data_IF_396387490151
#
_entry.id   IF_396387490151
#
_cell.length_a   1.000
_cell.length_b   1.000
_cell.length_c   1.000
_cell.angle_alpha   90.00
_cell.angle_beta   90.00
_cell.angle_gamma   90.00
#
_symmetry.space_group_name_H-M   'P 1'
#
loop_
_entity.id
_entity.type
_entity.pdbx_description
1 polymer ?
#
# COMPACT_ATOMS: atom_id res chain seq x y z
N UNK A 1 14.12 8.37 -4.77
CA UNK A 1 14.18 7.70 -5.87
C UNK A 1 13.79 6.25 -5.48
N UNK A 2 14.78 6.09 -3.87
CA UNK A 2 14.32 4.40 -3.35
C UNK A 2 12.71 4.18 -3.42
N UNK A 3 12.11 4.96 -2.41
CA UNK A 3 10.61 4.80 -2.37
C UNK A 3 9.68 4.47 -3.28
N UNK A 4 9.86 4.52 -4.69
CA UNK A 4 8.79 4.18 -6.14
C UNK A 4 9.24 2.82 -6.39
N UNK A 5 10.77 2.52 -6.37
CA UNK A 5 11.02 1.25 -6.86
C UNK A 5 10.14 0.23 -6.04
N UNK A 6 10.53 0.45 -4.45
CA UNK A 6 9.85 -0.90 -3.56
C UNK A 6 8.23 -0.52 -3.79
N UNK A 7 7.54 0.32 -4.07
CA UNK A 7 6.38 0.67 -4.79
C UNK A 7 5.99 -0.28 -5.78
N UNK A 8 6.89 -0.07 -7.20
CA UNK A 8 6.27 -0.88 -8.55
C UNK A 8 6.45 -2.08 -7.86
N UNK A 9 7.67 -3.15 -7.51
CA UNK A 9 7.54 -4.51 -6.73
C UNK A 9 6.27 -4.56 -5.89
N UNK A 10 5.86 -4.24 -5.02
CA UNK A 10 4.00 -4.47 -4.60
C UNK A 10 2.98 -4.13 -5.39
N UNK A 11 3.20 -3.41 -6.76
CA UNK A 11 2.15 -3.17 -7.61
C UNK A 11 2.50 -4.66 -8.29
N UNK A 12 3.51 -5.21 -8.54
CA UNK A 12 3.82 -6.77 -9.34
C UNK A 12 3.29 -7.54 -8.93
N UNK A 13 3.84 -7.80 -7.39
CA UNK A 13 3.47 -9.10 -6.62
C UNK A 13 2.20 -8.88 -6.23
N UNK A 14 1.18 -7.77 -6.47
CA UNK A 14 -0.55 -7.64 -6.38
C UNK A 14 -1.08 -8.09 -7.62
N UNK A 15 -0.57 -7.63 -8.87
CA UNK A 15 -1.18 -7.88 -9.86
C UNK A 15 -0.78 -9.73 -9.95
N UNK A 16 0.21 -9.92 -9.72
CA UNK A 16 0.23 -11.18 -10.56
C UNK A 16 -0.59 -12.33 -8.67
N UNK A 17 -1.21 -12.07 -8.12
CA UNK A 17 -1.64 -12.81 -7.40
C UNK A 17 -2.87 -12.61 -7.14
N UNK A 18 -3.79 -11.13 -7.41
CA UNK A 18 -4.81 -10.59 -7.37
C UNK A 18 -6.05 -11.60 -7.75
N UNK A 19 -5.93 -12.20 -9.11
CA UNK A 19 -6.88 -13.17 -9.59
C UNK A 19 -6.96 -14.09 -9.16
N UNK A 20 -6.13 -14.77 -8.18
CA UNK A 20 -6.60 -16.18 -7.39
C UNK A 20 -6.90 -15.61 -6.38
N UNK A 21 -6.99 -14.87 -5.85
CA UNK A 21 -7.35 -14.44 -4.35
C UNK A 21 -8.46 -14.27 -3.99
N UNK A 22 -9.72 -14.28 -3.21
CA UNK A 22 -10.81 -14.22 -2.70
C UNK A 22 -11.39 -13.04 -3.27
N UNK A 23 -12.64 -13.04 -3.91
CA UNK A 23 -12.86 -11.58 -4.40
C UNK A 23 -12.75 -10.51 -3.45
N UNK A 24 -13.07 -10.68 -1.94
CA UNK A 24 -13.12 -9.66 -0.81
C UNK A 24 -11.87 -9.15 -0.70
N UNK A 25 -10.45 -9.54 -1.27
CA UNK A 25 -9.46 -9.15 -0.81
C UNK A 25 -8.71 -8.12 -1.14
N UNK A 26 -8.57 -7.32 0.10
CA UNK A 26 -8.06 -5.88 -0.07
C UNK A 26 -6.60 -6.26 0.51
N UNK A 27 -5.69 -5.14 -0.74
CA UNK A 27 -4.37 -4.82 -0.26
C UNK A 27 -3.79 -3.19 0.30
N UNK A 28 -2.82 -3.42 1.19
CA UNK A 28 -2.90 -2.87 2.14
C UNK A 28 -1.17 -2.75 1.95
N UNK A 29 -0.73 -1.22 1.50
CA UNK A 29 0.85 -0.96 1.60
C UNK A 29 1.20 0.05 3.19
N UNK A 30 2.04 0.09 3.88
CA UNK A 30 2.09 0.64 4.80
C UNK A 30 3.25 1.47 4.33
N UNK A 31 3.58 2.42 4.16
CA UNK A 31 4.78 3.39 3.58
C UNK A 31 5.18 4.16 4.82
N UNK A 32 6.89 4.04 5.36
CA UNK A 32 7.26 4.72 6.21
C UNK A 32 7.29 6.51 5.86
N UNK A 33 6.83 7.09 6.74
CA UNK A 33 7.02 8.68 6.90
C UNK A 33 7.81 9.25 7.54
N UNK A 34 8.16 8.77 8.75
CA UNK A 34 8.82 8.74 10.39
C UNK A 34 10.18 9.70 9.90
N UNK A 35 10.99 9.53 8.83
CA UNK A 35 12.45 9.91 8.42
C UNK A 35 12.56 11.25 7.35
N UNK A 36 11.31 10.66 6.19
CA UNK A 36 11.50 11.59 5.45
C UNK A 36 9.94 11.57 4.78
N UNK A 37 9.72 13.14 4.15
CA UNK A 37 7.86 13.21 3.64
C UNK A 37 7.96 12.34 2.38
N UNK A 38 6.93 11.29 2.08
CA UNK A 38 7.13 10.38 1.13
C UNK A 38 5.94 11.08 0.12
N UNK A 39 6.45 11.21 -1.67
CA UNK A 39 6.21 11.85 -2.64
C UNK A 39 4.56 11.18 -2.31
N UNK A 40 3.31 12.30 -2.80
CA UNK A 40 2.58 11.90 -2.96
C UNK A 40 2.68 10.74 -4.41
N UNK A 41 3.19 10.89 -5.12
CA UNK A 41 3.25 10.18 -6.53
C UNK A 41 3.14 8.33 -6.01
N UNK A 42 4.20 8.17 -4.96
CA UNK A 42 3.56 6.96 -4.42
C UNK A 42 2.36 6.40 -3.94
N UNK A 43 1.87 7.48 -3.62
CA UNK A 43 0.31 6.90 -2.92
C UNK A 43 -0.83 6.77 -3.76
N UNK A 44 -0.62 7.53 -5.01
CA UNK A 44 -1.49 7.67 -6.14
C UNK A 44 -0.83 6.12 -7.11
N UNK A 45 0.37 6.07 -7.27
CA UNK A 45 0.84 4.93 -8.04
C UNK A 45 -0.06 3.13 -7.08
N UNK A 46 0.37 3.45 -5.71
CA UNK A 46 -0.46 2.33 -5.33
C UNK A 46 -2.06 2.25 -4.95
N UNK A 47 -2.77 3.11 -5.29
CA UNK A 47 -4.40 3.18 -5.02
C UNK A 47 -4.47 3.40 -6.89
N UNK A 48 -4.32 3.65 -7.90
CA UNK A 48 -4.30 2.88 -9.37
C UNK A 48 -4.57 1.30 -8.96
N UNK A 49 -3.64 1.11 -8.41
CA UNK A 49 -3.98 -0.38 -8.60
C UNK A 49 -4.93 -1.70 -7.60
N UNK A 50 -5.70 -0.68 -6.61
CA UNK A 50 -6.36 -0.55 -5.61
C UNK A 50 -5.85 -1.67 -3.69
N UNK A 51 -4.19 -0.88 -4.24
CA UNK A 51 -3.69 -0.93 -2.92
C UNK A 51 -3.75 0.15 -2.28
N UNK A 52 -3.92 -0.30 -1.08
CA UNK A 52 -4.59 1.16 -0.33
C UNK A 52 -3.49 1.89 0.40
N UNK A 53 -3.25 2.86 0.24
CA UNK A 53 -1.29 2.92 0.45
C UNK A 53 -1.75 3.87 2.14
N UNK A 54 -0.99 3.59 3.20
CA UNK A 54 -0.94 3.79 4.76
C UNK A 54 -0.07 4.75 4.85
N UNK A 55 0.12 5.91 5.37
CA UNK A 55 1.63 6.55 6.04
C UNK A 55 1.56 5.84 7.32
N UNK A 56 2.67 5.40 8.21
CA UNK A 56 3.23 4.85 8.75
C UNK A 56 2.30 6.17 10.32
N UNK A 57 2.63 7.10 10.22
CA UNK A 57 2.32 8.19 11.14
C UNK A 57 0.88 8.08 11.43
N UNK A 58 0.41 7.25 10.46
CA UNK A 58 -1.64 7.37 10.58
C UNK A 58 -1.72 6.09 10.58
N UNK A 59 -0.98 4.64 10.69
CA UNK A 59 -1.06 3.35 11.32
C UNK A 59 -2.47 3.03 12.29
N UNK A 60 -2.71 3.61 13.02
CA UNK A 60 -3.62 3.95 14.07
C UNK A 60 -5.41 3.85 13.36
N UNK A 61 -5.09 4.49 12.62
CA UNK A 61 -6.60 4.96 11.35
C UNK A 61 -7.27 3.20 11.19
N UNK A 62 -6.05 2.67 10.83
CA UNK A 62 -6.55 1.57 10.16
C UNK A 62 -6.58 0.17 10.99
N UNK A 63 -6.52 0.25 12.28
CA UNK A 63 -5.98 -0.68 13.22
C UNK A 63 -7.47 -1.68 13.80
N UNK A 64 -8.80 -1.15 13.43
CA UNK A 64 -9.70 -1.81 13.51
C UNK A 64 -9.88 -2.39 12.46
N UNK A 65 -9.67 -1.98 11.33
CA UNK A 65 -10.00 -2.86 9.87
C UNK A 65 -9.18 -3.97 9.73
N UNK A 66 -7.87 -4.06 10.30
CA UNK A 66 -7.21 -4.70 10.78
C UNK A 66 -7.28 -6.34 11.72
N UNK A 67 -7.86 -5.51 12.45
CA UNK A 67 -8.19 -6.52 13.88
C UNK A 67 -9.38 -7.17 13.99
N UNK A 68 -9.70 -8.15 12.36
CA UNK A 68 -10.76 -8.52 12.49
C UNK A 68 -10.40 -10.30 12.52
#
# INVERSE_FOLDING_TARGET
>A
MSCLKNADLIIFDWVDTKEVRPENSKAYALINDSENKVSNIISEALSNYDIKPILWSHREKIKLELAA
#
